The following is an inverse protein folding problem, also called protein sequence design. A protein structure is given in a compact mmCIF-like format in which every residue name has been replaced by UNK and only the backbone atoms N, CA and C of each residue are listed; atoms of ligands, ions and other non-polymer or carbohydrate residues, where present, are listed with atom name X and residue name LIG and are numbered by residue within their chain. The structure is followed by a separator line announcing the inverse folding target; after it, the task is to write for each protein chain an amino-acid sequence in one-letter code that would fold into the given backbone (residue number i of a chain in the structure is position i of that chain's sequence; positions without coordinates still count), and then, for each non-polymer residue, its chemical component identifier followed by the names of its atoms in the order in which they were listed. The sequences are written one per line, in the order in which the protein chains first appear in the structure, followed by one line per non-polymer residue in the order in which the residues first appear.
data_IF_154428754558
#
_entry.id   IF_154428754558
#
_cell.length_a   1.000
_cell.length_b   1.000
_cell.length_c   1.000
_cell.angle_alpha   90.00
_cell.angle_beta   90.00
_cell.angle_gamma   90.00
#
_symmetry.space_group_name_H-M   'P 1'
#
loop_
_entity.id
_entity.type
_entity.pdbx_description
1 polymer ?
#
# COMPACT_ATOMS: atom_id res chain seq x y z
N UNK A 1 -3.60 -12.43 3.55
CA UNK A 1 -2.66 -11.10 3.36
C UNK A 1 -4.29 -10.11 3.40
N UNK A 2 -5.39 -10.34 4.10
CA UNK A 2 -6.61 -9.63 3.98
C UNK A 2 -6.31 -8.43 4.31
N UNK A 3 -5.07 -8.03 5.41
CA UNK A 3 -5.06 -6.89 6.01
C UNK A 3 -4.36 -5.62 5.25
N UNK A 4 -3.43 -6.31 4.57
CA UNK A 4 -2.36 -5.76 3.70
C UNK A 4 -3.12 -4.28 2.89
N UNK A 5 -4.16 -4.82 2.30
CA UNK A 5 -5.26 -4.08 1.23
C UNK A 5 -5.80 -2.80 2.20
N UNK A 6 -6.09 -3.10 3.26
CA UNK A 6 -7.16 -2.53 4.45
C UNK A 6 -6.26 -1.57 4.58
N UNK A 7 -4.86 -1.57 5.26
CA UNK A 7 -3.84 -0.62 5.63
C UNK A 7 -3.51 -0.11 4.48
N UNK A 8 -3.09 -0.60 3.56
CA UNK A 8 -2.66 0.18 2.32
C UNK A 8 -3.44 1.68 2.08
N UNK A 9 -5.14 0.91 2.27
CA UNK A 9 -6.10 2.36 1.76
C UNK A 9 -6.07 3.23 2.67
N UNK A 10 -6.12 2.88 4.44
CA UNK A 10 -6.16 3.42 5.44
C UNK A 10 -4.91 4.80 5.31
N UNK A 11 -3.46 4.03 5.02
CA UNK A 11 -2.79 5.09 5.14
C UNK A 11 -2.32 5.97 4.54
N UNK A 12 -3.44 5.49 2.67
CA UNK A 12 -3.40 6.55 1.72
C UNK A 12 -4.45 7.86 1.80
N UNK A 13 -5.50 7.06 2.58
CA UNK A 13 -7.00 7.94 2.98
C UNK A 13 -6.22 9.17 3.98
N UNK A 14 -5.52 8.59 5.20
CA UNK A 14 -5.05 9.88 5.79
C UNK A 14 -3.99 10.74 5.59
N UNK A 15 -3.74 10.27 4.00
CA UNK A 15 -2.65 11.08 3.19
C UNK A 15 -3.58 12.31 2.54
N UNK A 16 -4.60 12.00 2.43
CA UNK A 16 -5.94 12.30 1.08
C UNK A 16 -5.24 12.68 0.14
N UNK A 17 -5.05 10.92 -0.23
CA UNK A 17 -4.71 10.62 -1.76
C UNK A 17 -5.72 9.73 -2.58
N UNK A 18 -5.48 10.32 -3.85
CA UNK A 18 -6.37 8.94 -4.49
C UNK A 18 -5.27 8.10 -4.95
N UNK A 19 -5.83 6.58 -5.32
CA UNK A 19 -5.00 6.25 -5.93
C UNK A 19 -3.84 6.27 -6.93
N UNK A 20 -4.59 7.54 -7.61
CA UNK A 20 -3.12 8.05 -9.53
C UNK A 20 -2.43 8.42 -7.82
N UNK A 21 -2.34 9.47 -7.21
CA UNK A 21 -1.81 10.28 -6.80
C UNK A 21 -0.69 9.67 -6.25
N UNK A 22 -1.24 8.25 -5.05
CA UNK A 22 -0.19 7.33 -4.47
C UNK A 22 0.80 6.79 -5.65
N UNK A 23 0.00 6.80 -6.54
CA UNK A 23 0.93 5.85 -7.69
C UNK A 23 1.92 6.21 -8.33
N UNK A 24 1.48 7.68 -8.55
CA UNK A 24 2.78 8.81 -8.73
C UNK A 24 4.06 8.75 -8.27
N UNK A 25 3.29 8.77 -6.47
CA UNK A 25 4.57 9.39 -5.42
C UNK A 25 5.40 7.74 -5.39
N UNK A 26 4.89 6.98 -5.53
CA UNK A 26 5.63 5.45 -4.94
C UNK A 26 6.18 4.54 -5.74
N UNK A 27 5.78 5.07 -7.58
CA UNK A 27 6.29 4.50 -8.52
C UNK A 27 5.95 3.01 -8.89
N UNK A 28 4.68 2.93 -8.57
CA UNK A 28 3.37 1.61 -8.81
C UNK A 28 2.36 2.23 -9.10
N UNK A 29 2.02 0.86 -10.16
CA UNK A 29 0.70 1.51 -11.52
C UNK A 29 -0.65 1.58 -10.65
N UNK A 30 -1.30 2.62 -10.83
CA UNK A 30 -2.60 2.91 -10.68
C UNK A 30 -3.65 1.31 -10.67
N UNK A 31 -3.34 0.64 -11.37
CA UNK A 31 -4.03 -0.55 -11.54
C UNK A 31 -3.82 -1.70 -10.15
N UNK A 32 -2.52 -1.62 -10.03
CA UNK A 32 -1.72 -2.45 -8.84
C UNK A 32 -2.13 -1.70 -7.73
N UNK A 33 -2.05 -0.32 -7.69
CA UNK A 33 -3.00 0.39 -6.33
C UNK A 33 -4.04 -0.36 -5.63
N UNK A 34 -5.26 -0.18 -7.15
CA UNK A 34 -6.49 -0.68 -6.86
C UNK A 34 -6.18 -2.31 -6.67
N UNK A 35 -5.63 -2.82 -7.10
CA UNK A 35 -6.08 -4.53 -7.08
C UNK A 35 -5.43 -4.71 -5.24
N UNK A 36 -4.30 -4.20 -5.04
CA UNK A 36 -3.91 -4.54 -3.41
C UNK A 36 -4.97 -3.77 -2.51
N UNK A 37 -5.22 -2.88 -2.62
CA UNK A 37 -6.65 -2.47 -1.86
C UNK A 37 -7.94 -3.21 -1.98
N UNK A 38 -7.87 -4.06 -2.90
CA UNK A 38 -9.07 -5.05 -3.42
C UNK A 38 -9.20 -6.14 -2.86
N UNK A 39 -7.67 -6.42 -2.39
CA UNK A 39 -7.25 -7.63 -2.14
C UNK A 39 -7.37 -8.93 -3.61
N UNK A 40 -7.06 -8.41 -4.58
CA UNK A 40 -7.03 -9.29 -5.92
C UNK A 40 -5.97 -9.31 -6.27
N UNK A 41 -4.03 -8.99 -5.77
CA UNK A 41 -3.56 -9.18 -6.51
C UNK A 41 -1.78 -9.32 -4.80
N UNK A 42 -1.30 -9.91 -4.74
CA UNK A 42 -0.52 -9.83 -3.52
C UNK A 42 0.77 -8.70 -4.21
N UNK A 43 1.28 -7.56 -3.38
CA UNK A 43 2.46 -6.76 -3.63
C UNK A 43 3.77 -7.81 -3.37
N UNK A 44 4.52 -6.92 -4.27
CA UNK A 44 5.89 -7.65 -4.75
C UNK A 44 6.87 -7.07 -3.27
N UNK A 45 8.09 -7.94 -2.54
CA UNK A 45 8.87 -6.90 -2.08
C UNK A 45 9.23 -5.45 -2.51
N UNK A 46 9.75 -5.47 -3.47
CA UNK A 46 10.03 -3.88 -3.98
C UNK A 46 8.25 -2.63 -3.66
N UNK A 47 7.39 -3.33 -3.99
CA UNK A 47 6.41 -2.39 -4.12
C UNK A 47 6.11 -2.39 -2.37
N UNK A 48 6.32 -3.61 -1.66
CA UNK A 48 5.94 -3.10 -0.23
C UNK A 48 7.01 -2.22 0.31
N UNK A 49 8.32 -2.35 0.10
CA UNK A 49 9.59 -1.44 0.27
C UNK A 49 9.08 0.08 -0.03
N UNK A 50 8.70 0.27 -0.74
CA UNK A 50 8.45 1.74 -1.56
C UNK A 50 7.19 2.19 -0.75
N UNK A 51 5.85 1.29 -0.30
CA UNK A 51 5.02 1.48 0.26
C UNK A 51 5.51 1.75 1.78
N UNK A 52 6.24 1.08 2.31
CA UNK A 52 6.39 1.17 3.65
C UNK A 52 7.54 2.35 3.71
N UNK A 53 8.42 3.12 3.04
CA UNK A 53 9.19 4.13 3.12
C UNK A 53 8.85 5.47 3.06
N UNK A 54 7.47 5.10 2.22
CA UNK A 54 6.86 6.39 1.79
C UNK A 54 5.75 7.30 3.19
N UNK A 55 4.84 5.67 3.62
CA UNK A 55 4.20 5.93 4.59
C UNK A 55 4.98 5.88 5.93
N UNK A 56 6.46 6.04 6.18
CA UNK A 56 7.30 5.79 6.99
C UNK A 56 6.55 4.78 8.17
N UNK A 57 6.53 3.54 7.61
CA UNK A 57 5.80 2.99 8.63
C UNK A 57 6.99 1.25 8.25
N UNK A 58 7.36 0.05 9.49
CA UNK A 58 7.46 -1.08 8.88
C UNK A 58 7.00 -1.76 8.14
N UNK A 59 7.66 -3.13 7.29
CA UNK A 59 7.26 -3.76 6.15
C UNK A 59 6.32 -4.55 6.89
N UNK A 60 6.38 -5.02 8.48
CA UNK A 60 5.31 -6.06 9.12
C UNK A 60 4.58 -5.16 9.41
N UNK A 61 3.98 -4.07 9.83
CA UNK A 61 2.86 -3.14 9.88
C UNK A 61 2.30 -3.35 8.68
N UNK A 62 3.11 -2.97 7.90
CA UNK A 62 2.27 -3.00 6.22
C UNK A 62 1.58 -4.14 6.17
N UNK A 63 2.03 -5.30 6.15
CA UNK A 63 1.60 -6.72 5.40
C UNK A 63 0.82 -6.81 7.04
N UNK A 64 0.11 -6.20 7.80
CA UNK A 64 -0.62 -6.80 9.10
C UNK A 64 0.05 -7.55 9.68
N UNK A 65 1.27 -8.18 10.29
CA UNK A 65 1.96 -8.88 10.87
C UNK A 65 1.86 -8.27 12.78
N UNK A 66 1.98 -6.74 13.03
CA UNK A 66 2.01 -6.38 13.73
C UNK A 66 0.28 -6.50 14.71
N UNK A 67 0.07 -6.08 15.61
CA UNK A 67 -1.62 -5.84 16.19
C UNK A 67 -1.60 -4.90 16.10
#
# INVERSE_FOLDING_TARGET
MEKFGAILKELREEKNLSQLQLSRLVDISQSSIARYELNQAEPRLSDIRKLAIFFGVTADYLVGMEE
#
